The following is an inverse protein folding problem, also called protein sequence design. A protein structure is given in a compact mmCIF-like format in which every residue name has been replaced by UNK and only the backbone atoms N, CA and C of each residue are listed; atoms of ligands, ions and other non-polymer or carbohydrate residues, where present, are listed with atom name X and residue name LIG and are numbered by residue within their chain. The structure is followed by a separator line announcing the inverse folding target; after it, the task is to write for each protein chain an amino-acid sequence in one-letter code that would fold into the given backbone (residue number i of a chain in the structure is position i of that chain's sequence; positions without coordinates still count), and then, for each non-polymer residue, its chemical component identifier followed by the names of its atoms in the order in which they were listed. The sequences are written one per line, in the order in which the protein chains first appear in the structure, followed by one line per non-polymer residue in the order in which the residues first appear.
data_IF_213026110142
#
_entry.id   IF_213026110142
#
_cell.length_a   1.000
_cell.length_b   1.000
_cell.length_c   1.000
_cell.angle_alpha   90.00
_cell.angle_beta   90.00
_cell.angle_gamma   90.00
#
_symmetry.space_group_name_H-M   'P 1'
#
loop_
_entity.id
_entity.type
_entity.pdbx_description
1 polymer ?
#
# COMPACT_ATOMS: atom_id res chain seq x y z
N UNK A 1 -11.63 12.16 -8.86
CA UNK A 1 -12.85 12.25 -8.19
C UNK A 1 -12.05 11.07 -7.20
N UNK A 2 -12.48 11.17 -5.54
CA UNK A 2 -12.12 10.49 -4.30
C UNK A 2 -12.41 8.59 -5.03
N UNK A 3 -11.17 8.19 -4.47
CA UNK A 3 -11.16 6.58 -5.05
C UNK A 3 -12.14 6.13 -3.68
N UNK A 4 -13.32 4.81 -4.41
CA UNK A 4 -14.47 4.40 -3.53
C UNK A 4 -14.07 3.89 -2.26
N UNK A 5 -14.79 3.40 -1.26
CA UNK A 5 -13.90 3.22 -0.43
C UNK A 5 -13.86 1.78 0.15
N UNK A 6 -14.45 1.20 -0.55
CA UNK A 6 -13.76 -0.61 -0.72
C UNK A 6 -12.70 0.13 -1.54
N UNK A 7 -12.29 0.66 -2.38
CA UNK A 7 -10.60 0.77 -2.77
C UNK A 7 -9.52 1.43 -2.11
N UNK A 8 -10.07 2.28 -1.39
CA UNK A 8 -9.09 2.93 -0.60
C UNK A 8 -8.74 1.85 0.52
N UNK A 9 -9.83 1.14 1.41
CA UNK A 9 -9.51 -0.25 1.69
C UNK A 9 -8.12 -1.53 1.62
N UNK A 10 -8.27 -1.64 0.14
CA UNK A 10 -7.61 -2.29 -0.52
C UNK A 10 -6.53 -1.65 -0.30
N UNK A 11 -6.12 -0.58 -1.14
CA UNK A 11 -4.91 -0.02 -1.57
C UNK A 11 -4.26 0.35 0.18
N UNK A 12 -4.86 0.81 1.12
CA UNK A 12 -4.09 0.39 2.37
C UNK A 12 -4.07 -1.19 2.61
N UNK A 13 -4.45 -1.96 2.39
CA UNK A 13 -3.89 -3.75 2.64
C UNK A 13 -2.56 -3.75 1.65
N UNK A 14 -3.03 -3.06 0.49
CA UNK A 14 -1.28 -3.24 0.26
C UNK A 14 -0.23 -2.50 0.42
N UNK A 15 -0.66 -1.08 0.72
CA UNK A 15 0.56 -0.30 1.62
C UNK A 15 1.02 -0.67 2.93
N UNK A 16 0.63 -1.82 3.44
CA UNK A 16 0.34 -1.94 4.71
C UNK A 16 1.69 -2.68 5.00
N UNK A 17 2.43 -2.97 6.68
CA UNK A 17 2.91 -4.13 6.70
C UNK A 17 2.62 -5.47 6.02
N UNK A 18 1.43 -5.89 6.44
CA UNK A 18 1.20 -7.50 5.98
C UNK A 18 1.21 -7.56 4.28
N UNK A 19 1.00 -6.21 3.96
CA UNK A 19 0.93 -6.49 2.45
C UNK A 19 1.94 -6.48 1.54
N UNK A 20 3.08 -5.44 2.40
CA UNK A 20 4.74 -5.65 1.84
C UNK A 20 5.28 -6.63 1.70
N UNK A 21 4.96 -7.67 3.14
CA UNK A 21 5.50 -9.06 3.30
C UNK A 21 4.99 -9.77 2.42
N UNK A 22 4.12 -9.78 1.80
CA UNK A 22 3.85 -10.42 0.71
C UNK A 22 4.06 -10.72 -0.63
N UNK A 23 4.85 -9.28 -0.83
CA UNK A 23 5.52 -8.73 -2.04
C UNK A 23 6.70 -9.20 -1.49
N UNK A 24 7.58 -9.50 -0.40
CA UNK A 24 8.95 -10.12 -0.37
C UNK A 24 8.40 -11.75 -0.74
N UNK A 25 7.74 -12.31 0.11
CA UNK A 25 7.31 -13.81 -0.28
C UNK A 25 7.39 -14.38 -1.76
N UNK A 26 6.60 -13.28 -2.76
CA UNK A 26 6.67 -13.29 -3.90
C UNK A 26 8.06 -13.51 -4.88
N UNK A 27 8.75 -12.76 -4.01
CA UNK A 27 10.14 -12.46 -4.54
C UNK A 27 10.42 -10.95 -4.99
N UNK A 28 9.60 -10.15 -4.35
CA UNK A 28 9.47 -8.70 -5.30
C UNK A 28 10.54 -8.18 -4.30
N UNK A 29 10.85 -7.02 -4.42
CA UNK A 29 11.11 -6.08 -3.54
C UNK A 29 10.16 -4.86 -2.77
N UNK A 30 10.28 -5.04 -1.67
CA UNK A 30 9.20 -3.92 -1.25
C UNK A 30 9.00 -2.57 -0.89
N UNK A 31 7.98 -1.69 -1.00
CA UNK A 31 8.53 0.24 -0.91
C UNK A 31 9.14 0.07 0.29
N UNK A 32 10.04 0.74 0.10
CA UNK A 32 10.74 1.50 1.17
C UNK A 32 9.24 2.74 1.99
N UNK A 33 9.95 2.77 3.77
CA UNK A 33 8.33 3.32 4.14
C UNK A 33 8.30 4.81 3.63
N UNK A 34 9.33 5.40 3.24
CA UNK A 34 8.73 6.67 3.10
C UNK A 34 8.19 7.17 1.87
N UNK A 35 8.14 5.83 0.90
CA UNK A 35 7.58 5.79 -0.30
C UNK A 35 6.13 5.48 -0.10
N UNK A 36 5.59 4.36 0.77
CA UNK A 36 4.54 3.83 1.52
C UNK A 36 4.00 5.16 1.99
N UNK A 37 4.47 5.88 2.85
CA UNK A 37 3.71 7.17 3.75
C UNK A 37 3.09 8.42 2.80
N UNK A 38 4.39 8.57 1.83
CA UNK A 38 3.95 9.58 0.45
C UNK A 38 2.76 8.86 -0.38
N UNK A 39 2.33 7.33 -0.44
CA UNK A 39 1.12 6.81 -1.54
C UNK A 39 0.44 6.73 -0.27
N UNK A 40 0.06 7.04 0.74
CA UNK A 40 -0.93 6.78 1.96
C UNK A 40 -1.42 8.13 1.85
N UNK A 41 -0.46 9.74 1.52
CA UNK A 41 -1.37 10.71 1.62
C UNK A 41 -1.96 11.14 0.41
N UNK A 42 -1.66 10.34 -0.78
CA UNK A 42 -2.38 10.52 -2.14
C UNK A 42 -3.48 9.75 -2.43
N UNK A 43 -4.29 9.09 -1.11
CA UNK A 43 -5.23 8.13 -1.04
C UNK A 43 -6.17 8.52 0.05
N UNK A 44 -5.96 9.77 0.58
CA UNK A 44 -6.41 10.05 1.64
C UNK A 44 -7.97 11.13 1.39
#
# INVERSE_FOLDING_TARGET
EPLAPLEQEFIKMVLSKTGQQVVVKDGYIPLPAKAVEKALTLIQ
#
